data_IF_746743803029
#
_entry.id   IF_746743803029
#
_cell.length_a   1.000
_cell.length_b   1.000
_cell.length_c   1.000
_cell.angle_alpha   90.00
_cell.angle_beta   90.00
_cell.angle_gamma   90.00
#
_symmetry.space_group_name_H-M   'P 1'
#
loop_
_entity.id
_entity.type
_entity.pdbx_description
1 polymer ?
#
# COMPACT_ATOMS: atom_id res chain seq x y z
N UNK A 1 -22.56 12.09 0.45
CA UNK A 1 -22.20 11.66 0.81
C UNK A 1 -21.59 10.96 1.03
N UNK A 2 -20.76 10.78 1.17
CA UNK A 2 -20.20 10.43 1.93
C UNK A 2 -19.40 9.90 2.54
N UNK A 3 -19.68 9.92 3.81
CA UNK A 3 -18.91 10.09 4.75
C UNK A 3 -17.62 9.90 4.76
N UNK A 4 -16.86 11.17 5.31
CA UNK A 4 -15.18 11.09 4.63
C UNK A 4 -14.52 10.18 5.72
N UNK A 5 -14.31 9.20 5.25
CA UNK A 5 -13.77 8.29 6.18
C UNK A 5 -11.97 8.71 6.53
N UNK A 6 -11.31 9.76 5.76
CA UNK A 6 -10.09 9.76 5.42
C UNK A 6 -9.21 8.86 4.59
N UNK A 7 -10.16 8.39 4.20
CA UNK A 7 -9.53 6.77 2.75
C UNK A 7 -9.12 7.52 1.72
N UNK A 8 -8.13 7.36 1.48
CA UNK A 8 -7.63 7.68 -0.06
C UNK A 8 -7.56 6.57 -0.89
N UNK A 9 -7.51 6.44 -2.34
CA UNK A 9 -7.05 5.56 -2.89
C UNK A 9 -6.33 6.44 -3.72
N UNK A 10 -5.24 5.28 -3.46
CA UNK A 10 -3.43 5.42 -3.92
C UNK A 10 -3.25 4.89 -5.69
N UNK A 11 -2.88 5.51 -6.73
CA UNK A 11 -2.13 4.78 -7.49
C UNK A 11 -0.92 4.02 -7.42
N UNK A 12 -0.29 3.33 -8.23
CA UNK A 12 1.40 2.45 -7.69
C UNK A 12 2.21 3.63 -8.12
N UNK A 13 2.00 4.20 -8.53
CA UNK A 13 3.11 5.49 -8.37
C UNK A 13 3.20 6.32 -7.42
N UNK A 14 1.95 6.36 -6.77
CA UNK A 14 2.50 7.51 -5.30
C UNK A 14 2.60 6.43 -4.49
N UNK A 15 2.40 5.10 -4.46
CA UNK A 15 2.81 4.10 -3.05
C UNK A 15 4.16 4.06 -3.29
N UNK A 16 4.32 3.78 -4.61
CA UNK A 16 5.89 3.16 -4.79
C UNK A 16 6.88 4.23 -4.39
N UNK A 17 6.58 5.66 -4.75
CA UNK A 17 7.38 6.71 -4.40
C UNK A 17 6.89 6.72 -2.41
N UNK A 18 5.96 6.68 -2.18
CA UNK A 18 5.85 6.58 -0.38
C UNK A 18 6.55 5.31 0.14
N UNK A 19 6.58 4.56 -0.20
CA UNK A 19 7.89 3.23 0.31
C UNK A 19 8.52 3.02 -0.36
N UNK A 20 8.88 3.55 -0.93
CA UNK A 20 10.38 3.86 -1.82
C UNK A 20 11.16 2.74 -2.47
N UNK A 21 10.25 1.45 -3.29
CA UNK A 21 10.32 0.37 -3.57
C UNK A 21 10.03 0.20 -5.14
N UNK A 22 10.94 -0.34 -6.04
CA UNK A 22 10.22 -0.36 -7.49
C UNK A 22 9.14 -1.53 -7.94
N UNK A 23 8.69 -1.04 -8.74
CA UNK A 23 7.30 -2.10 -9.25
C UNK A 23 7.68 -3.62 -8.88
N UNK A 24 8.55 -3.60 -9.65
CA UNK A 24 9.04 -5.43 -9.45
C UNK A 24 9.01 -6.15 -8.45
N UNK A 25 9.43 -5.03 -7.22
CA UNK A 25 9.74 -5.75 -5.61
C UNK A 25 8.99 -5.51 -4.97
N UNK A 26 7.73 -4.42 -5.43
CA UNK A 26 6.66 -4.07 -4.89
C UNK A 26 5.90 -5.51 -5.55
N UNK A 27 5.90 -5.34 -6.28
CA UNK A 27 4.66 -6.98 -7.06
C UNK A 27 4.85 -8.59 -6.07
N UNK A 28 6.60 -8.46 -6.37
CA UNK A 28 6.74 -9.82 -5.49
C UNK A 28 6.35 -9.72 -4.15
N UNK A 29 6.43 -8.88 -3.33
CA UNK A 29 5.87 -8.50 -1.68
C UNK A 29 4.03 -8.79 -1.89
N UNK A 30 3.55 -8.32 -2.85
CA UNK A 30 2.03 -8.54 -3.06
C UNK A 30 1.71 -10.32 -3.71
N UNK A 31 2.70 -10.51 -4.37
CA UNK A 31 2.90 -11.97 -4.38
C UNK A 31 2.98 -13.25 -3.60
N UNK A 32 3.60 -12.72 -2.45
CA UNK A 32 3.98 -13.27 -0.96
C UNK A 32 3.59 -13.06 -0.32
N UNK A 33 2.09 -12.09 0.06
CA UNK A 33 1.61 -11.59 1.11
C UNK A 33 2.02 -11.03 1.78
N UNK A 34 3.25 -10.20 1.81
CA UNK A 34 3.83 -9.65 2.46
C UNK A 34 3.37 -7.67 2.15
N UNK A 35 2.62 -7.76 1.25
CA UNK A 35 2.52 -6.15 1.01
C UNK A 35 0.55 -6.14 0.79
N UNK A 36 -0.12 -4.92 1.54
CA UNK A 36 -1.67 -4.78 1.07
C UNK A 36 -1.84 -5.29 -0.77
N UNK A 37 -2.60 -6.13 -1.31
CA UNK A 37 -3.04 -6.25 -2.36
C UNK A 37 -4.06 -4.95 -2.92
N UNK A 38 -3.68 -4.27 -4.14
CA UNK A 38 -4.19 -3.43 -4.60
C UNK A 38 -5.76 -4.23 -4.93
N UNK A 39 -6.83 -3.15 -5.19
CA UNK A 39 -8.09 -3.43 -5.80
C UNK A 39 -8.82 -2.43 -6.49
N UNK A 40 -9.53 -2.96 -7.64
CA UNK A 40 -10.10 -2.21 -8.54
C UNK A 40 -10.71 -0.79 -7.95
N UNK A 41 -10.79 0.43 -8.88
CA UNK A 41 -11.11 1.60 -8.33
C UNK A 41 -12.66 1.84 -8.26
N UNK A 42 -13.22 0.51 -9.38
CA UNK A 42 -14.68 0.46 -9.37
C UNK A 42 -14.88 -0.40 -10.44
N UNK A 43 -16.01 -1.25 -10.51
CA UNK A 43 -16.04 -2.52 -11.68
C UNK A 43 -15.64 -2.32 -12.70
N UNK A 44 -15.09 -2.67 -13.47
CA UNK A 44 -14.43 -2.30 -14.51
C UNK A 44 -13.47 -1.82 -14.77
N UNK A 45 -12.74 -0.76 -13.80
CA UNK A 45 -11.44 -0.20 -13.55
C UNK A 45 -10.10 -1.75 -14.24
N UNK A 46 -9.54 -0.59 -15.29
CA UNK A 46 -8.58 -1.20 -15.61
C UNK A 46 -7.22 -1.21 -14.29
N UNK A 47 -7.27 0.15 -13.70
CA UNK A 47 -6.25 0.14 -12.79
C UNK A 47 -6.30 0.10 -11.74
N UNK A 48 -5.96 -0.47 -10.95
CA UNK A 48 -5.71 -1.50 -9.61
C UNK A 48 -5.36 0.25 -8.59
N UNK A 49 -5.38 0.43 -7.21
CA UNK A 49 -5.15 1.05 -6.69
C UNK A 49 -5.37 0.61 -4.97
N UNK A 50 -4.71 1.45 -4.29
CA UNK A 50 -3.94 0.94 -3.12
C UNK A 50 -5.16 2.29 -1.99
N UNK A 51 -5.58 1.05 -0.77
CA UNK A 51 -6.00 1.69 0.35
C UNK A 51 -4.85 2.88 1.08
N UNK A 52 -5.10 4.06 0.99
CA UNK A 52 -3.93 4.65 1.68
C UNK A 52 -4.08 4.18 3.28
N UNK A 53 -4.48 3.38 3.93
CA UNK A 53 -4.31 3.20 5.70
C UNK A 53 -3.85 2.45 5.36
N UNK A 54 -4.10 1.32 4.58
CA UNK A 54 -3.22 0.11 4.40
C UNK A 54 -1.96 0.43 4.56
N UNK A 55 -1.31 1.03 3.37
CA UNK A 55 -0.16 1.73 2.80
C UNK A 55 0.65 2.59 4.06
N UNK A 56 -0.25 3.26 5.00
CA UNK A 56 0.54 3.80 5.92
C UNK A 56 0.64 2.84 6.81
N UNK A 57 0.05 2.09 6.91
CA UNK A 57 -0.15 1.10 8.43
C UNK A 57 0.98 -0.02 8.11
N UNK A 58 1.12 0.14 6.70
CA UNK A 58 2.47 -1.20 6.00
C UNK A 58 4.06 -0.54 6.86
N UNK A 59 4.13 0.97 6.03
CA UNK A 59 4.97 1.83 6.55
C UNK A 59 5.31 1.77 7.59
N UNK A 60 4.51 1.96 8.64
CA UNK A 60 4.50 1.93 9.73
C UNK A 60 5.16 0.69 10.74
N UNK A 61 4.83 -0.33 10.28
CA UNK A 61 5.20 -1.72 10.37
C UNK A 61 6.63 -2.10 10.73
N UNK A 62 6.79 -1.33 9.00
CA UNK A 62 8.27 -1.62 8.14
C UNK A 62 9.29 -1.03 9.52
N UNK A 63 8.90 0.25 9.87
CA UNK A 63 9.66 0.91 10.85
C UNK A 63 9.95 0.58 11.85
N UNK A 64 8.89 0.15 12.42
CA UNK A 64 8.99 -0.46 13.61
C UNK A 64 9.85 -1.82 14.03
N UNK A 65 9.54 -2.43 12.71
CA UNK A 65 10.26 -3.83 12.42
C UNK A 65 11.95 -3.60 12.44
N UNK A 66 12.04 -2.62 11.73
CA UNK A 66 13.17 -1.88 11.52
C UNK A 66 14.30 -1.57 12.71
N UNK A 67 13.26 -0.66 13.37
CA UNK A 67 13.77 -0.32 14.62
C UNK A 67 14.04 -0.46 16.01
N UNK A 68 12.54 -1.65 16.03
CA UNK A 68 12.31 -1.69 17.38
C UNK A 68 12.45 -3.08 18.09
N UNK A 69 13.05 -3.99 16.66
CA UNK A 69 13.14 -5.09 16.78
C UNK A 69 14.57 -5.12 18.08
N UNK A 70 14.39 -5.97 18.81
CA UNK A 70 15.66 -6.11 19.58
C UNK A 70 15.90 -4.99 20.94
N UNK A 71 15.62 -5.09 20.48
CA UNK A 71 15.93 -4.17 21.40
C UNK A 71 14.93 -4.14 21.70
#
# INVERSE_FOLDING_TARGET
MEPNTGEALLRLSEVMRRVGLRKSSLYRLIQESKFPAPIKAFPGARASVFLESEITAWIAARIRAARGVGK
#
